data_IF_747569096512
#
_entry.id   IF_747569096512
#
_cell.length_a   1.000
_cell.length_b   1.000
_cell.length_c   1.000
_cell.angle_alpha   90.00
_cell.angle_beta   90.00
_cell.angle_gamma   90.00
#
_symmetry.space_group_name_H-M   'P 1'
#
loop_
_entity.id
_entity.type
_entity.pdbx_description
1 polymer ?
#
# COMPACT_ATOMS: atom_id res chain seq x y z
N UNK A 1 -28.64 -27.64 35.07
CA UNK A 1 -27.09 -27.51 34.58
C UNK A 1 -27.07 -25.67 35.24
N UNK A 2 -26.54 -25.39 35.92
CA UNK A 2 -26.29 -24.22 36.22
C UNK A 2 -25.29 -23.87 35.49
N UNK A 3 -24.88 -22.74 34.65
CA UNK A 3 -23.99 -22.14 33.93
C UNK A 3 -23.49 -20.44 34.81
N UNK A 4 -22.19 -20.60 34.43
CA UNK A 4 -21.27 -19.30 35.39
C UNK A 4 -20.53 -19.22 33.55
N UNK A 5 -19.89 -17.01 33.99
CA UNK A 5 -19.18 -17.05 33.22
C UNK A 5 -18.16 -15.98 34.09
N UNK A 6 -16.58 -16.55 33.62
CA UNK A 6 -15.71 -15.63 33.90
C UNK A 6 -14.43 -15.64 32.48
N UNK A 7 -14.72 -14.60 31.61
CA UNK A 7 -13.68 -14.63 30.18
C UNK A 7 -13.87 -16.20 29.79
N UNK A 8 -15.00 -17.04 29.66
CA UNK A 8 -15.51 -18.47 29.63
C UNK A 8 -16.57 -18.39 30.22
N UNK A 9 -17.28 -19.79 29.63
CA UNK A 9 -18.77 -20.39 30.19
C UNK A 9 -17.86 -21.73 30.78
N UNK A 10 -18.36 -21.76 32.33
CA UNK A 10 -18.31 -22.55 33.57
C UNK A 10 -19.53 -23.45 34.03
N UNK A 11 -19.46 -24.54 34.17
CA UNK A 11 -20.58 -25.30 34.81
C UNK A 11 -20.20 -26.44 36.29
N UNK A 12 -21.07 -26.59 37.63
CA UNK A 12 -20.72 -26.71 38.51
C UNK A 12 -21.22 -28.40 38.79
N UNK A 13 -21.72 -28.79 37.50
CA UNK A 13 -22.37 -30.09 37.08
C UNK A 13 -20.64 -31.28 37.38
N UNK A 14 -21.57 -32.56 37.68
CA UNK A 14 -20.50 -33.71 38.04
C UNK A 14 -18.91 -33.58 38.65
N UNK A 15 -18.94 -32.49 39.78
CA UNK A 15 -18.04 -32.20 40.11
C UNK A 15 -17.03 -31.14 39.41
N UNK A 16 -17.37 -30.61 38.22
CA UNK A 16 -17.10 -29.27 37.67
C UNK A 16 -16.83 -28.00 38.71
N UNK A 17 -15.72 -27.18 37.78
CA UNK A 17 -14.74 -26.12 38.57
C UNK A 17 -15.45 -24.75 38.19
N UNK A 18 -15.75 -24.07 39.43
CA UNK A 18 -16.62 -22.71 39.02
C UNK A 18 -15.37 -22.00 39.80
N UNK A 19 -14.34 -21.00 39.09
CA UNK A 19 -13.78 -20.23 39.33
C UNK A 19 -14.35 -19.51 40.37
N UNK A 20 -13.54 -18.53 41.44
CA UNK A 20 -14.19 -17.33 42.12
C UNK A 20 -14.29 -16.46 41.02
N UNK A 21 -15.58 -15.71 41.78
CA UNK A 21 -15.66 -14.36 41.18
C UNK A 21 -16.73 -14.72 39.89
N UNK A 22 -17.11 -15.69 39.34
CA UNK A 22 -17.73 -16.39 38.16
C UNK A 22 -19.19 -15.66 38.40
N UNK A 23 -19.96 -15.24 37.28
CA UNK A 23 -21.25 -14.78 37.61
C UNK A 23 -22.17 -15.76 37.06
N UNK A 24 -23.26 -16.34 38.33
CA UNK A 24 -23.96 -17.20 37.57
C UNK A 24 -24.79 -16.73 36.45
N UNK A 25 -25.40 -17.22 35.29
CA UNK A 25 -26.02 -16.77 34.03
C UNK A 25 -26.80 -17.87 34.13
N UNK A 26 -28.29 -17.58 33.69
CA UNK A 26 -29.46 -18.40 33.07
C UNK A 26 -29.13 -18.87 31.77
N UNK A 27 -29.85 -20.31 31.78
CA UNK A 27 -29.59 -21.36 30.53
C UNK A 27 -30.39 -20.41 29.41
N UNK A 28 -30.94 -19.35 29.09
CA UNK A 28 -31.54 -18.81 27.94
C UNK A 28 -30.36 -17.68 27.51
N UNK A 29 -30.09 -16.50 28.72
CA UNK A 29 -28.88 -16.05 28.24
C UNK A 29 -27.94 -16.85 27.85
N UNK A 30 -27.08 -17.73 28.30
CA UNK A 30 -26.09 -18.70 27.73
C UNK A 30 -26.43 -19.02 26.10
N UNK A 31 -27.50 -19.60 25.97
CA UNK A 31 -28.10 -19.91 24.12
C UNK A 31 -28.23 -18.20 23.53
N UNK A 32 -28.44 -17.96 24.51
CA UNK A 32 -28.06 -16.25 23.53
C UNK A 32 -27.21 -15.68 23.06
N UNK A 33 -26.26 -16.12 24.13
CA UNK A 33 -24.44 -15.75 24.11
C UNK A 33 -24.34 -16.45 22.46
N UNK A 34 -24.56 -17.82 22.79
CA UNK A 34 -23.90 -18.79 21.95
C UNK A 34 -24.17 -18.14 20.25
N UNK A 35 -25.85 -18.44 20.38
CA UNK A 35 -26.31 -17.91 19.38
C UNK A 35 -25.62 -16.37 18.73
N UNK A 36 -25.50 -15.58 19.53
CA UNK A 36 -24.82 -13.98 19.27
C UNK A 36 -23.65 -14.42 18.57
N UNK A 37 -22.15 -15.79 19.28
CA UNK A 37 -21.24 -15.49 19.11
C UNK A 37 -21.25 -16.33 17.28
N UNK A 38 -22.06 -17.57 17.28
CA UNK A 38 -22.27 -18.28 15.79
C UNK A 38 -22.87 -17.19 14.87
N UNK A 39 -22.90 -16.06 15.04
CA UNK A 39 -23.54 -15.36 14.38
C UNK A 39 -22.20 -14.02 13.94
N UNK A 40 -20.96 -14.21 14.93
CA UNK A 40 -19.74 -13.64 14.98
C UNK A 40 -19.33 -12.29 15.70
N UNK A 41 -20.21 -12.16 16.85
CA UNK A 41 -20.52 -11.29 17.82
C UNK A 41 -19.27 -12.05 18.75
N UNK A 42 -18.81 -11.10 19.33
CA UNK A 42 -17.84 -11.02 20.65
C UNK A 42 -18.43 -11.45 22.03
N UNK A 43 -18.25 -12.51 22.34
CA UNK A 43 -18.90 -12.35 24.36
C UNK A 43 -18.02 -12.07 24.82
N UNK A 44 -17.81 -10.61 25.81
CA UNK A 44 -17.21 -9.46 26.80
C UNK A 44 -17.83 -10.06 28.61
N UNK A 45 -16.89 -9.36 29.20
CA UNK A 45 -17.38 -9.04 30.35
C UNK A 45 -17.88 -7.96 30.51
N UNK A 46 -18.98 -7.30 31.01
CA UNK A 46 -19.13 -5.89 31.19
C UNK A 46 -18.34 -5.32 32.95
N UNK A 47 -18.48 -4.28 33.49
CA UNK A 47 -17.83 -3.88 34.34
C UNK A 47 -18.41 -4.40 35.78
N UNK A 48 -19.88 -4.88 35.68
CA UNK A 48 -19.97 -5.64 36.36
C UNK A 48 -19.40 -7.43 36.71
N UNK A 49 -18.60 -7.85 35.56
CA UNK A 49 -19.32 -9.18 35.23
C UNK A 49 -19.98 -9.73 34.37
N UNK A 50 -21.00 -9.28 34.29
CA UNK A 50 -22.06 -10.05 33.96
C UNK A 50 -21.42 -10.16 32.23
N UNK A 51 -21.85 -11.16 31.63
CA UNK A 51 -21.15 -11.60 29.99
C UNK A 51 -22.47 -10.93 28.77
N UNK A 52 -22.03 -10.12 28.16
CA UNK A 52 -22.68 -9.36 26.76
C UNK A 52 -22.12 -9.52 25.53
N UNK A 53 -22.84 -9.64 24.60
CA UNK A 53 -22.36 -9.64 23.19
C UNK A 53 -22.43 -8.41 22.70
N UNK A 54 -21.32 -8.17 22.20
CA UNK A 54 -20.69 -6.62 21.38
C UNK A 54 -20.23 -7.05 19.40
N UNK A 55 -20.28 -6.16 19.10
CA UNK A 55 -19.85 -6.43 17.80
C UNK A 55 -18.67 -6.93 17.64
N UNK A 56 -18.02 -7.60 16.90
CA UNK A 56 -16.24 -7.56 16.70
C UNK A 56 -15.44 -6.21 16.41
N UNK A 57 -14.15 -6.49 16.64
CA UNK A 57 -13.41 -5.58 17.24
C UNK A 57 -13.07 -5.09 15.31
N UNK A 58 -13.24 -3.74 14.96
CA UNK A 58 -13.08 -3.30 13.65
C UNK A 58 -11.85 -3.32 13.48
N UNK A 59 -10.72 -3.07 14.06
CA UNK A 59 -9.30 -3.17 13.86
C UNK A 59 -8.28 -2.89 15.05
N UNK A 60 -7.36 -3.31 15.05
CA UNK A 60 -5.95 -3.09 16.42
C UNK A 60 -6.04 -1.86 17.19
N UNK A 61 -6.51 -1.01 16.45
CA UNK A 61 -6.42 0.62 17.16
C UNK A 61 -8.21 0.94 17.52
N UNK A 62 -8.87 0.18 17.42
CA UNK A 62 -10.11 0.18 18.41
C UNK A 62 -9.86 -0.46 19.50
N UNK A 63 -10.47 0.25 20.86
CA UNK A 63 -10.38 -0.13 22.13
C UNK A 63 -12.03 -0.30 22.65
N UNK A 64 -12.30 -1.35 23.67
CA UNK A 64 -13.28 -1.15 23.83
C UNK A 64 -14.37 -0.66 25.38
N UNK A 65 -14.67 0.26 25.35
CA UNK A 65 -15.28 1.33 26.16
C UNK A 65 -15.93 0.51 26.96
N UNK A 66 -15.60 -0.10 28.11
CA UNK A 66 -16.90 -0.73 28.92
C UNK A 66 -17.87 -0.02 29.48
N UNK A 67 -17.91 1.56 29.39
CA UNK A 67 -18.84 2.62 29.79
C UNK A 67 -19.95 2.28 28.60
N UNK A 68 -19.95 2.17 27.74
CA UNK A 68 -20.43 2.40 25.89
C UNK A 68 -20.70 0.76 25.87
N UNK A 69 -20.20 -0.10 25.97
CA UNK A 69 -20.07 -1.38 25.21
C UNK A 69 -19.63 -0.93 23.62
N UNK A 70 -19.39 -0.26 23.47
CA UNK A 70 -18.85 0.07 22.14
C UNK A 70 -17.15 0.08 21.76
N UNK A 71 -16.50 -0.04 20.58
CA UNK A 71 -15.52 0.06 20.15
C UNK A 71 -14.79 1.58 19.52
N UNK A 72 -14.19 2.18 20.09
CA UNK A 72 -13.49 3.54 20.18
C UNK A 72 -12.11 3.41 19.83
N UNK A 73 -11.84 4.49 19.12
CA UNK A 73 -10.00 4.68 18.96
C UNK A 73 -10.34 6.03 19.62
N UNK A 74 -8.68 5.87 20.59
CA UNK A 74 -8.61 7.03 21.32
C UNK A 74 -7.92 8.07 20.48
N UNK A 75 -8.07 9.98 20.78
CA UNK A 75 -7.16 10.92 20.23
C UNK A 75 -5.91 10.62 19.42
N UNK A 76 -4.90 9.85 20.58
CA UNK A 76 -3.39 8.87 20.52
C UNK A 76 -3.45 8.58 19.54
N UNK A 77 -4.23 7.13 19.41
CA UNK A 77 -4.28 6.16 18.49
C UNK A 77 -4.40 6.62 17.24
N UNK A 78 -5.62 7.49 17.46
CA UNK A 78 -5.65 8.36 16.06
C UNK A 78 -4.99 8.95 15.39
N UNK A 79 -4.13 9.96 16.04
CA UNK A 79 -3.40 10.52 15.46
C UNK A 79 -1.92 9.68 15.42
N UNK A 80 -1.54 8.78 16.01
CA UNK A 80 -0.37 7.93 15.65
C UNK A 80 -0.58 7.23 14.59
N UNK A 81 -1.93 6.55 14.43
CA UNK A 81 -2.30 6.07 12.85
C UNK A 81 -2.21 6.96 11.31
N UNK A 82 -2.82 8.05 11.76
CA UNK A 82 -2.29 9.21 10.64
C UNK A 82 -1.22 9.38 10.28
N UNK A 83 0.17 9.30 11.40
CA UNK A 83 1.25 9.75 11.48
C UNK A 83 1.87 8.17 10.56
N UNK A 84 1.53 7.22 10.79
CA UNK A 84 2.02 6.33 10.18
C UNK A 84 1.72 6.17 8.50
N UNK A 85 -0.06 6.15 8.41
CA UNK A 85 -0.27 6.23 7.42
C UNK A 85 0.10 7.45 6.21
N UNK A 86 0.88 8.28 6.75
CA UNK A 86 1.26 9.11 6.12
C UNK A 86 2.00 9.21 5.64
N UNK A 87 3.31 8.53 6.70
CA UNK A 87 4.63 7.78 6.10
C UNK A 87 4.96 6.99 5.22
N UNK A 88 3.96 5.87 5.57
CA UNK A 88 3.75 4.69 4.31
C UNK A 88 3.16 5.75 2.94
N UNK A 89 2.28 6.30 2.65
CA UNK A 89 2.12 6.69 1.70
C UNK A 89 3.30 8.01 1.24
N UNK A 90 3.63 8.14 2.00
CA UNK A 90 5.57 9.47 1.39
C UNK A 90 6.48 8.15 0.85
N UNK A 91 6.39 7.10 1.39
CA UNK A 91 7.54 6.06 1.06
C UNK A 91 6.87 5.41 0.02
N UNK A 92 5.48 4.59 -0.37
CA UNK A 92 4.82 4.55 -1.49
C UNK A 92 5.54 5.50 -2.54
N UNK A 93 5.17 6.29 -2.59
CA UNK A 93 5.43 7.76 -3.20
C UNK A 93 7.28 7.63 -3.88
N UNK A 94 7.56 7.63 -2.89
CA UNK A 94 9.13 7.70 -3.33
C UNK A 94 9.67 6.72 -3.98
N UNK A 95 9.14 5.44 -3.47
CA UNK A 95 9.56 3.87 -4.13
C UNK A 95 9.24 3.93 -5.49
N UNK A 96 7.65 4.44 -5.75
CA UNK A 96 6.80 4.80 -7.64
C UNK A 96 7.81 5.60 -8.34
N UNK A 97 8.34 6.40 -7.34
CA UNK A 97 8.99 7.34 -8.34
C UNK A 97 10.66 7.10 -8.57
N UNK A 98 11.03 6.25 -7.59
CA UNK A 98 12.33 5.75 -8.22
C UNK A 98 12.05 4.64 -9.19
N UNK A 99 10.70 3.53 -9.55
CA UNK A 99 10.67 2.78 -10.17
C UNK A 99 10.57 2.93 -11.52
N UNK A 100 9.80 4.36 -11.31
CA UNK A 100 9.45 5.28 -12.81
C UNK A 100 11.18 5.75 -13.50
N UNK A 101 11.91 6.39 -12.19
CA UNK A 101 12.82 7.24 -13.07
C UNK A 101 13.72 5.63 -13.02
N UNK A 102 14.39 4.14 -12.56
CA UNK A 102 14.99 3.53 -13.33
C UNK A 102 14.91 3.15 -14.74
N UNK A 103 13.42 3.17 -14.92
CA UNK A 103 13.00 2.70 -16.18
C UNK A 103 13.72 3.98 -17.04
N UNK A 104 13.33 5.66 -17.02
CA UNK A 104 13.24 6.62 -17.88
C UNK A 104 15.38 6.61 -17.48
N UNK A 105 16.04 6.29 -17.22
CA UNK A 105 17.92 6.04 -16.91
C UNK A 105 18.08 5.13 -17.74
N UNK A 106 17.56 4.39 -18.57
CA UNK A 106 17.91 3.28 -19.57
C UNK A 106 17.47 4.03 -21.03
N UNK A 107 16.64 4.98 -20.64
CA UNK A 107 16.21 5.46 -21.74
C UNK A 107 17.49 6.89 -22.07
N UNK A 108 17.99 7.52 -21.35
CA UNK A 108 19.06 8.32 -21.14
C UNK A 108 20.41 8.03 -21.52
N UNK A 109 20.69 6.55 -21.55
CA UNK A 109 21.77 6.54 -22.03
C UNK A 109 21.61 5.17 -23.33
N UNK A 110 20.27 5.28 -23.76
CA UNK A 110 20.17 4.51 -25.15
C UNK A 110 19.81 5.85 -26.11
N UNK A 111 19.46 6.64 -25.56
CA UNK A 111 19.38 8.31 -25.89
C UNK A 111 20.44 8.89 -26.53
N UNK A 112 21.67 8.96 -25.44
CA UNK A 112 23.10 9.67 -25.71
C UNK A 112 23.67 8.57 -26.51
N UNK A 113 23.60 7.52 -26.69
CA UNK A 113 23.97 6.54 -27.72
C UNK A 113 23.79 6.66 -29.36
N UNK A 114 22.47 6.85 -29.72
CA UNK A 114 21.66 7.12 -30.72
C UNK A 114 21.96 8.82 -31.14
N UNK A 115 22.52 9.23 -30.26
CA UNK A 115 22.53 10.86 -30.70
C UNK A 115 23.97 10.64 -31.08
N UNK A 116 25.28 10.36 -30.40
CA UNK A 116 26.61 10.10 -30.43
C UNK A 116 26.72 9.33 -32.10
N UNK A 117 25.67 8.14 -32.05
CA UNK A 117 25.69 7.48 -33.07
C UNK A 117 25.02 8.23 -34.56
N UNK A 118 24.33 8.97 -34.37
CA UNK A 118 23.71 10.26 -35.51
C UNK A 118 25.09 11.25 -35.73
N UNK A 119 25.96 11.75 -34.53
CA UNK A 119 26.48 13.09 -34.73
C UNK A 119 27.71 12.09 -35.56
N UNK A 120 28.08 11.06 -35.42
CA UNK A 120 28.93 10.45 -35.93
C UNK A 120 28.80 9.79 -38.00
N UNK A 121 27.17 9.61 -37.82
CA UNK A 121 27.16 9.25 -39.06
C UNK A 121 26.87 10.71 -40.06
N UNK A 122 26.60 11.91 -39.22
CA UNK A 122 26.37 13.61 -40.12
C UNK A 122 27.64 13.58 -39.98
N UNK A 123 28.85 13.46 -39.32
CA UNK A 123 30.23 13.73 -39.09
C UNK A 123 30.88 13.27 -40.06
N UNK A 124 30.39 11.88 -40.58
CA UNK A 124 30.95 11.20 -41.89
C UNK A 124 30.42 11.64 -43.19
N UNK A 125 29.71 12.43 -43.14
CA UNK A 125 28.89 13.40 -44.54
C UNK A 125 27.82 11.92 -45.01
N UNK A 126 27.09 11.34 -43.77
CA UNK A 126 25.61 10.42 -44.02
C UNK A 126 26.74 9.27 -44.89
N UNK A 127 28.16 8.87 -44.74
CA UNK A 127 28.48 7.87 -45.98
C UNK A 127 28.93 7.01 -45.09
N UNK A 128 29.11 5.25 -45.35
CA UNK A 128 28.92 4.17 -44.58
C UNK A 128 28.38 3.78 -43.87
N UNK A 129 28.91 2.73 -42.87
CA UNK A 129 27.77 1.78 -42.73
C UNK A 129 27.11 2.76 -41.26
N UNK A 130 25.48 2.44 -41.53
CA UNK A 130 24.46 3.18 -40.77
C UNK A 130 24.22 2.89 -39.38
N UNK A 131 24.41 3.06 -38.36
CA UNK A 131 24.37 2.30 -37.22
C UNK A 131 22.35 2.04 -37.13
N UNK A 132 22.54 0.51 -36.58
CA UNK A 132 21.30 0.17 -36.43
C UNK A 132 20.46 1.20 -35.37
N UNK A 133 20.64 1.62 -34.40
CA UNK A 133 19.71 3.14 -34.08
C UNK A 133 19.18 3.96 -34.74
N UNK A 134 19.86 4.22 -36.09
CA UNK A 134 19.08 5.02 -36.95
C UNK A 134 18.48 4.39 -37.73
N UNK A 135 18.91 3.24 -38.16
CA UNK A 135 18.23 2.19 -39.49
C UNK A 135 16.97 1.70 -38.95
N UNK A 136 16.71 0.96 -37.63
CA UNK A 136 15.32 0.83 -36.90
C UNK A 136 14.58 2.30 -36.57
N UNK A 137 14.91 3.18 -36.23
CA UNK A 137 14.26 4.34 -36.04
C UNK A 137 13.47 5.17 -37.83
N UNK A 138 14.11 5.10 -39.02
CA UNK A 138 13.88 5.87 -40.02
C UNK A 138 13.13 4.40 -40.50
N UNK A 139 13.25 3.00 -40.52
CA UNK A 139 12.16 2.55 -40.94
C UNK A 139 10.74 2.47 -40.00
N UNK A 140 11.00 2.50 -38.80
CA UNK A 140 9.27 2.65 -38.00
C UNK A 140 9.21 4.37 -38.34
N UNK A 141 9.45 5.27 -38.56
CA UNK A 141 9.44 6.98 -38.86
C UNK A 141 8.93 6.73 -40.43
N UNK A 142 8.92 5.95 -41.20
CA UNK A 142 9.00 6.31 -42.63
C UNK A 142 9.80 7.02 -43.29
N UNK A 143 11.19 7.30 -42.61
CA UNK A 143 11.91 8.23 -43.43
C UNK A 143 13.23 7.55 -43.41
N UNK A 144 14.25 8.17 -44.59
CA UNK A 144 15.46 8.00 -45.29
C UNK A 144 16.31 7.82 -44.04
N UNK A 145 17.33 7.21 -44.07
CA UNK A 145 18.72 7.48 -42.79
C UNK A 145 19.48 8.81 -43.00
N UNK A 146 19.24 9.66 -43.62
CA UNK A 146 19.84 11.35 -43.35
C UNK A 146 18.87 11.98 -42.99
N UNK A 147 17.42 11.75 -43.20
CA UNK A 147 16.24 12.59 -42.81
C UNK A 147 16.10 12.31 -40.93
N UNK A 148 15.95 10.77 -41.02
CA UNK A 148 16.35 10.02 -39.50
C UNK A 148 17.54 10.51 -38.54
N UNK A 149 18.41 10.67 -39.18
CA UNK A 149 19.56 11.22 -38.42
C UNK A 149 19.32 12.44 -38.40
N UNK A 150 18.97 13.62 -38.39
CA UNK A 150 19.03 14.92 -38.77
C UNK A 150 17.88 14.93 -37.38
N UNK A 151 16.67 14.44 -37.33
CA UNK A 151 15.65 14.21 -36.66
C UNK A 151 16.07 13.70 -35.19
N UNK A 152 16.50 13.24 -35.07
CA UNK A 152 17.30 12.33 -33.89
C UNK A 152 18.18 13.35 -33.57
N UNK A 153 18.73 14.28 -34.28
CA UNK A 153 20.22 15.16 -34.06
C UNK A 153 19.34 16.34 -32.88
N UNK A 154 18.07 16.75 -33.93
CA UNK A 154 17.03 17.79 -33.88
C UNK A 154 16.56 17.58 -32.28
N UNK A 155 15.91 16.04 -31.93
CA UNK A 155 15.22 15.54 -31.24
C UNK A 155 16.57 15.73 -29.38
N UNK A 156 17.60 15.28 -29.83
CA UNK A 156 18.55 15.52 -28.99
C UNK A 156 19.09 16.82 -28.72
N UNK A 157 19.12 18.21 -29.35
CA UNK A 157 19.07 19.06 -28.61
C UNK A 157 18.33 19.96 -28.48
N UNK A 158 16.82 19.49 -28.24
CA UNK A 158 15.68 19.75 -27.73
C UNK A 158 15.30 19.35 -26.42
N UNK A 159 15.75 18.38 -26.34
CA UNK A 159 16.21 17.26 -24.82
C UNK A 159 16.79 18.46 -23.58
N UNK A 160 17.94 18.70 -24.10
CA UNK A 160 19.12 19.54 -23.72
C UNK A 160 18.52 20.44 -22.82
N UNK A 161 17.76 21.02 -23.96
CA UNK A 161 17.42 22.67 -23.48
C UNK A 161 16.28 22.24 -22.46
N UNK A 162 15.16 21.49 -22.51
CA UNK A 162 14.39 20.89 -21.90
C UNK A 162 15.20 20.67 -20.30
N UNK A 163 16.10 20.09 -20.30
CA UNK A 163 16.86 19.78 -18.84
C UNK A 163 17.38 20.93 -18.38
N UNK A 164 18.08 21.41 -19.07
CA UNK A 164 18.29 22.56 -18.90
C UNK A 164 17.49 23.22 -18.07
N UNK A 165 16.59 23.81 -18.96
CA UNK A 165 15.46 24.76 -17.85
C UNK A 165 14.86 24.17 -16.70
N UNK A 166 14.31 22.89 -16.69
CA UNK A 166 14.22 22.07 -15.83
C UNK A 166 15.32 21.84 -14.66
N UNK A 167 16.56 22.17 -14.86
CA UNK A 167 17.54 22.43 -13.67
C UNK A 167 17.68 23.74 -13.02
N UNK A 168 17.44 25.17 -13.72
CA UNK A 168 17.17 26.01 -13.41
C UNK A 168 15.88 26.82 -12.12
N UNK A 169 14.86 25.33 -12.74
CA UNK A 169 13.49 25.80 -11.78
C UNK A 169 13.92 25.24 -10.42
N UNK A 170 14.86 24.21 -10.01
CA UNK A 170 14.84 23.95 -9.17
C UNK A 170 15.67 24.92 -8.09
#
# INVERSE_FOLDING_TARGET
MTMYYKNGFYDDTDGGFVPEGAVKISEDLYRTLLDGQAQGKQIIADKTGNPVLIAPQPSAAHELNLDTLQWEISPEKMTALLAETQNQLIANIDSHAATIYSTWTRFESEYRERQAAAEAFKSANYQGECSRYITDFAKRAGLDNKTATNLILTQAAGLEKLQMELANQR
#
